data_IF_954234246577
#
_entry.id   IF_954234246577
#
_cell.length_a   1.000
_cell.length_b   1.000
_cell.length_c   1.000
_cell.angle_alpha   90.00
_cell.angle_beta   90.00
_cell.angle_gamma   90.00
#
_symmetry.space_group_name_H-M   'P 1'
#
loop_
_entity.id
_entity.type
_entity.pdbx_description
1 polymer ?
#
# COMPACT_ATOMS: atom_id res chain seq x y z
N UNK A 1 -76.94 48.87 -43.36
CA UNK A 1 -76.11 48.40 -42.78
C UNK A 1 -75.75 47.06 -42.01
N UNK A 2 -74.85 46.48 -42.73
CA UNK A 2 -74.07 44.94 -42.27
C UNK A 2 -72.56 44.76 -42.56
N UNK A 3 -71.89 45.31 -41.53
CA UNK A 3 -70.40 44.81 -41.61
C UNK A 3 -70.11 43.63 -41.01
N UNK A 4 -69.15 42.91 -41.85
CA UNK A 4 -68.88 41.57 -40.82
C UNK A 4 -67.75 41.48 -39.96
N UNK A 5 -67.97 40.68 -38.83
CA UNK A 5 -66.87 40.64 -38.45
C UNK A 5 -65.59 39.79 -38.62
N UNK A 6 -64.67 40.11 -38.20
CA UNK A 6 -62.99 39.28 -39.28
C UNK A 6 -62.86 38.17 -37.63
N UNK A 7 -63.49 36.72 -38.27
CA UNK A 7 -63.16 35.91 -37.38
C UNK A 7 -61.51 35.81 -37.48
N UNK A 8 -60.94 35.72 -35.81
CA UNK A 8 -59.63 35.85 -35.51
C UNK A 8 -59.31 34.39 -35.42
N UNK A 9 -58.53 34.14 -36.43
CA UNK A 9 -57.81 33.02 -36.52
C UNK A 9 -57.07 32.05 -34.93
N UNK A 10 -57.52 30.87 -34.65
CA UNK A 10 -57.31 29.81 -33.91
C UNK A 10 -55.32 29.56 -34.16
N UNK A 11 -54.92 29.73 -34.78
CA UNK A 11 -53.46 29.69 -34.73
C UNK A 11 -52.58 30.33 -33.54
N UNK A 12 -52.76 31.42 -33.56
CA UNK A 12 -52.30 32.12 -32.48
C UNK A 12 -52.28 31.98 -31.33
N UNK A 13 -53.40 31.03 -30.95
CA UNK A 13 -53.65 30.45 -29.42
C UNK A 13 -52.71 29.09 -29.22
N UNK A 14 -52.97 28.51 -30.37
CA UNK A 14 -52.27 26.70 -30.12
C UNK A 14 -50.66 27.55 -30.16
N UNK A 15 -50.19 28.56 -30.98
CA UNK A 15 -48.25 28.63 -31.14
C UNK A 15 -48.09 29.27 -29.37
N UNK A 16 -48.89 30.05 -28.75
CA UNK A 16 -48.81 30.27 -27.53
C UNK A 16 -49.13 29.68 -26.34
N UNK A 17 -49.72 28.40 -26.72
CA UNK A 17 -50.07 27.50 -26.13
C UNK A 17 -49.06 26.68 -25.77
N UNK A 18 -48.63 26.00 -27.11
CA UNK A 18 -47.43 25.61 -27.18
C UNK A 18 -46.07 26.06 -26.81
N UNK A 19 -45.44 27.32 -26.54
CA UNK A 19 -44.46 28.08 -26.05
C UNK A 19 -44.71 28.14 -24.85
N UNK A 20 -45.78 28.04 -24.24
CA UNK A 20 -45.77 27.90 -22.39
C UNK A 20 -45.41 26.55 -22.47
N UNK A 21 -46.11 25.68 -23.13
CA UNK A 21 -45.49 24.12 -22.80
C UNK A 21 -44.28 24.28 -23.00
N UNK A 22 -43.36 24.64 -23.79
CA UNK A 22 -41.83 24.43 -23.92
C UNK A 22 -41.20 24.84 -22.53
N UNK A 23 -41.97 26.00 -21.89
CA UNK A 23 -41.70 27.22 -20.76
C UNK A 23 -41.11 25.82 -19.41
N UNK A 24 -42.30 25.12 -19.33
CA UNK A 24 -42.61 23.99 -18.21
C UNK A 24 -41.73 22.76 -18.48
N UNK A 25 -41.49 22.47 -19.34
CA UNK A 25 -40.70 20.92 -19.83
C UNK A 25 -39.09 21.15 -19.01
N UNK A 26 -38.61 22.44 -18.63
CA UNK A 26 -37.18 23.14 -18.46
C UNK A 26 -36.61 22.79 -16.58
N UNK A 27 -37.95 22.31 -15.96
CA UNK A 27 -38.07 21.94 -14.47
C UNK A 27 -37.81 20.36 -14.85
N UNK A 28 -36.45 19.98 -14.92
CA UNK A 28 -36.10 18.92 -14.35
C UNK A 28 -35.50 19.26 -13.02
N UNK A 29 -36.75 18.16 -12.16
CA UNK A 29 -36.61 18.20 -10.92
C UNK A 29 -35.19 17.24 -10.58
N UNK A 30 -34.18 18.37 -10.36
CA UNK A 30 -32.84 17.42 -9.39
C UNK A 30 -33.64 16.80 -8.46
N UNK A 31 -33.57 15.30 -8.01
CA UNK A 31 -33.95 14.66 -6.94
C UNK A 31 -32.96 15.27 -5.94
N UNK A 32 -33.78 15.20 -4.69
CA UNK A 32 -33.17 15.73 -3.37
C UNK A 32 -31.11 15.03 -3.53
N UNK A 33 -30.42 15.41 -3.39
CA UNK A 33 -29.38 15.65 -3.25
C UNK A 33 -29.32 14.86 -1.84
N UNK A 34 -29.26 13.45 -1.87
CA UNK A 34 -29.26 12.67 -0.44
C UNK A 34 -27.51 13.21 0.35
N UNK A 35 -27.42 13.64 0.93
CA UNK A 35 -26.02 14.05 1.72
C UNK A 35 -25.20 12.60 2.22
N UNK A 36 -25.64 11.39 1.87
CA UNK A 36 -25.38 10.26 1.91
C UNK A 36 -25.07 9.38 1.01
N UNK A 37 -24.95 9.83 -0.26
CA UNK A 37 -24.79 9.79 -1.95
C UNK A 37 -23.66 10.44 -2.54
N UNK A 38 -22.75 11.08 -1.85
CA UNK A 38 -21.37 11.88 -2.45
C UNK A 38 -20.32 10.39 -1.95
N UNK A 39 -20.44 9.92 -3.12
CA UNK A 39 -19.00 8.97 -3.30
C UNK A 39 -17.95 9.47 -2.97
N UNK A 40 -16.96 9.61 -2.18
CA UNK A 40 -15.41 10.19 -1.71
C UNK A 40 -14.78 10.57 -3.24
N UNK A 41 -15.07 11.71 -3.29
CA UNK A 41 -13.76 12.47 -4.35
C UNK A 41 -12.59 11.95 -3.63
N UNK A 42 -12.32 12.06 -2.80
CA UNK A 42 -10.87 11.68 -2.19
C UNK A 42 -11.14 10.18 -2.00
N UNK A 43 -9.80 9.84 -2.45
CA UNK A 43 -9.24 8.20 -2.82
C UNK A 43 -9.20 8.03 -2.28
N UNK A 44 -8.61 8.66 -0.79
CA UNK A 44 -8.10 7.88 0.69
C UNK A 44 -9.35 7.67 1.24
N UNK A 45 -10.68 8.15 1.30
CA UNK A 45 -11.86 7.53 2.16
C UNK A 45 -12.25 6.22 1.16
N UNK A 46 -11.69 6.74 -0.28
CA UNK A 46 -12.37 4.93 -0.77
C UNK A 46 -11.34 4.26 -1.43
N UNK A 47 -9.97 3.98 -0.56
CA UNK A 47 -9.02 3.74 -0.91
C UNK A 47 -8.51 3.33 0.70
N UNK A 48 -8.83 3.35 1.87
CA UNK A 48 -8.39 3.71 3.03
C UNK A 48 -7.40 2.21 2.95
N UNK A 49 -6.22 3.16 3.53
CA UNK A 49 -4.66 2.28 3.99
C UNK A 49 -5.16 1.60 5.44
N UNK A 50 -5.48 0.32 5.39
CA UNK A 50 -6.53 -0.42 6.64
C UNK A 50 -5.15 -1.14 7.29
N UNK A 51 -4.56 -1.76 9.03
CA UNK A 51 -3.74 -2.34 9.16
C UNK A 51 -4.71 -3.81 9.45
N UNK A 52 -3.44 -5.11 9.04
CA UNK A 52 -3.96 -6.15 9.73
C UNK A 52 -3.34 -6.83 9.92
N UNK A 53 -3.18 -7.89 10.78
CA UNK A 53 -2.58 -9.05 10.17
C UNK A 53 -2.14 -9.85 8.95
N UNK A 54 -1.26 -10.41 9.16
CA UNK A 54 -0.99 -10.55 7.63
C UNK A 54 0.29 -12.20 7.83
N UNK A 55 0.57 -13.05 7.15
CA UNK A 55 1.46 -13.46 6.86
C UNK A 55 2.65 -13.26 6.42
N UNK A 56 3.97 -13.42 6.62
CA UNK A 56 5.11 -12.63 6.09
C UNK A 56 5.69 -13.74 5.98
N UNK A 57 6.52 -14.68 4.62
CA UNK A 57 7.02 -15.87 4.11
C UNK A 57 8.25 -15.58 3.73
N UNK A 58 9.30 -16.31 3.70
CA UNK A 58 10.84 -16.32 3.00
C UNK A 58 10.37 -18.09 2.63
N UNK A 59 10.68 -18.25 1.34
CA UNK A 59 10.94 -19.30 0.94
C UNK A 59 12.21 -19.33 0.73
N UNK A 60 13.25 -20.79 1.17
CA UNK A 60 14.21 -20.81 1.34
C UNK A 60 14.71 -22.22 0.32
N UNK A 61 15.42 -22.06 -0.91
CA UNK A 61 16.14 -23.28 -1.50
C UNK A 61 17.11 -23.65 -1.59
N UNK A 62 17.29 -24.84 -1.35
CA UNK A 62 18.47 -25.97 -0.96
C UNK A 62 19.30 -26.10 -2.10
N UNK A 63 20.19 -25.55 -1.94
CA UNK A 63 21.16 -25.21 -3.15
C UNK A 63 22.46 -26.40 -3.08
N UNK A 64 22.61 -27.15 -1.79
CA UNK A 64 23.19 -28.12 -1.29
C UNK A 64 22.94 -28.85 -0.16
N UNK A 65 23.47 -29.84 0.42
CA UNK A 65 23.11 -30.61 1.70
C UNK A 65 23.58 -29.49 2.98
N UNK A 66 22.23 -29.19 3.23
CA UNK A 66 22.40 -28.40 4.56
C UNK A 66 23.43 -26.82 4.30
N UNK A 67 23.51 -26.49 2.98
CA UNK A 67 24.37 -25.35 2.48
C UNK A 67 23.32 -23.95 2.64
N UNK A 68 23.35 -23.11 2.51
CA UNK A 68 22.89 -22.01 2.62
C UNK A 68 23.70 -20.85 1.50
N UNK A 69 23.30 -20.46 0.73
CA UNK A 69 24.15 -19.73 -0.82
C UNK A 69 24.15 -18.10 0.45
N UNK A 70 25.42 -17.77 0.07
CA UNK A 70 25.47 -16.29 1.22
C UNK A 70 24.61 -15.36 1.21
N UNK A 71 24.04 -15.23 0.06
CA UNK A 71 22.60 -14.00 0.05
C UNK A 71 21.32 -14.61 0.17
N UNK A 72 20.89 -16.07 0.54
CA UNK A 72 19.75 -16.47 1.11
C UNK A 72 20.44 -16.86 2.86
N UNK A 73 21.41 -16.92 3.02
CA UNK A 73 22.07 -17.02 4.58
C UNK A 73 21.41 -15.05 5.25
N UNK A 74 22.37 -14.44 4.29
CA UNK A 74 21.56 -13.00 4.45
C UNK A 74 19.88 -12.39 4.86
N UNK A 75 19.18 -13.08 3.70
CA UNK A 75 17.55 -12.77 3.52
C UNK A 75 17.14 -13.66 5.11
N UNK A 76 17.74 -14.46 5.11
CA UNK A 76 17.35 -15.57 6.36
C UNK A 76 17.37 -14.32 7.91
N UNK A 77 18.61 -13.98 7.83
CA UNK A 77 19.22 -13.20 9.35
C UNK A 77 18.07 -11.84 8.88
N UNK A 78 18.08 -11.17 7.93
CA UNK A 78 16.97 -9.89 8.24
C UNK A 78 15.53 -10.57 8.33
N UNK A 79 15.41 -11.59 7.51
CA UNK A 79 14.51 -12.28 8.04
C UNK A 79 13.97 -12.57 9.49
N UNK A 80 14.60 -13.33 10.56
CA UNK A 80 14.65 -13.08 11.63
C UNK A 80 14.61 -12.17 12.73
N UNK A 81 15.41 -11.22 12.12
CA UNK A 81 15.48 -10.06 12.34
C UNK A 81 14.15 -9.00 12.78
N UNK A 82 13.47 -9.20 11.87
CA UNK A 82 12.30 -8.87 11.20
C UNK A 82 11.08 -9.53 12.36
N UNK A 83 11.41 -10.78 12.11
CA UNK A 83 10.56 -11.55 13.36
C UNK A 83 10.36 -11.47 14.46
N UNK A 84 11.97 -11.05 15.01
CA UNK A 84 12.05 -10.39 16.76
C UNK A 84 11.51 -9.23 16.79
N UNK A 85 11.31 -8.18 15.85
CA UNK A 85 10.74 -6.89 15.71
C UNK A 85 9.46 -6.52 15.80
N UNK A 86 8.88 -7.70 14.83
CA UNK A 86 7.36 -7.39 14.38
C UNK A 86 6.55 -8.60 14.70
N UNK A 87 7.39 -9.80 14.42
CA UNK A 87 6.58 -11.01 15.00
C UNK A 87 5.54 -11.20 15.86
N UNK A 88 4.49 -11.90 15.34
CA UNK A 88 3.45 -12.12 16.25
C UNK A 88 3.28 -13.49 16.26
N UNK A 89 3.04 -14.27 17.39
CA UNK A 89 2.99 -15.60 17.18
C UNK A 89 4.46 -16.22 17.49
N UNK A 90 4.54 -17.01 16.32
CA UNK A 90 5.56 -18.46 16.27
C UNK A 90 6.14 -18.26 14.96
N UNK A 91 7.09 -18.57 15.01
CA UNK A 91 7.86 -18.69 13.79
C UNK A 91 7.83 -20.09 13.40
N UNK A 92 7.05 -20.54 12.22
CA UNK A 92 6.66 -21.71 11.39
C UNK A 92 7.75 -21.78 10.85
N UNK A 93 8.56 -22.98 10.41
CA UNK A 93 9.28 -23.97 9.58
C UNK A 93 8.57 -24.88 8.89
N UNK A 94 8.08 -24.56 7.61
CA UNK A 94 7.22 -25.56 6.90
C UNK A 94 8.43 -26.18 5.83
N UNK A 95 8.55 -28.10 6.18
CA UNK A 95 9.42 -28.48 5.44
C UNK A 95 9.13 -29.61 4.33
N UNK A 96 9.30 -29.72 2.83
CA UNK A 96 8.48 -30.67 2.46
C UNK A 96 8.88 -31.82 2.47
N UNK A 97 7.70 -32.67 2.28
CA UNK A 97 7.84 -34.08 2.13
C UNK A 97 7.53 -34.81 0.71
N UNK A 98 8.12 -35.78 0.69
CA UNK A 98 7.30 -36.72 -0.81
C UNK A 98 8.63 -37.27 -1.46
N UNK A 99 8.04 -37.59 -2.16
CA UNK A 99 9.20 -37.69 -3.63
C UNK A 99 10.00 -36.57 -4.06
N UNK A 100 10.81 -36.31 -4.36
CA UNK A 100 11.95 -37.32 -4.34
C UNK A 100 13.02 -37.52 -3.24
N UNK A 101 13.47 -38.12 -2.70
CA UNK A 101 13.81 -38.35 -0.79
C UNK A 101 15.05 -37.35 -1.07
N UNK A 102 15.96 -37.43 -1.85
CA UNK A 102 17.12 -36.77 -1.58
C UNK A 102 16.76 -35.33 -1.19
N UNK A 103 16.08 -35.09 -2.53
CA UNK A 103 15.73 -33.27 -2.14
C UNK A 103 15.51 -33.38 -0.40
N UNK A 104 14.18 -34.06 0.01
CA UNK A 104 13.48 -34.06 0.93
C UNK A 104 14.80 -34.04 2.43
N UNK A 105 15.43 -35.20 1.96
CA UNK A 105 16.33 -35.28 3.17
C UNK A 105 17.73 -33.90 3.17
N UNK A 106 17.69 -33.09 1.87
CA UNK A 106 18.35 -31.52 1.91
C UNK A 106 17.43 -30.92 2.44
N UNK A 107 16.28 -30.67 2.38
CA UNK A 107 15.31 -30.05 2.96
C UNK A 107 15.65 -29.92 3.95
N UNK A 108 15.44 -31.26 5.11
CA UNK A 108 15.61 -31.77 6.44
C UNK A 108 16.19 -30.91 6.99
N UNK A 109 17.93 -31.19 6.35
CA UNK A 109 19.54 -30.36 6.60
C UNK A 109 19.51 -29.31 6.40
N UNK A 110 18.24 -28.33 5.51
CA UNK A 110 17.98 -27.11 5.51
C UNK A 110 17.61 -26.54 6.87
N UNK A 111 16.62 -27.23 7.12
CA UNK A 111 15.57 -26.86 7.98
C UNK A 111 16.54 -26.76 9.48
N UNK A 112 17.01 -27.92 10.01
CA UNK A 112 18.12 -27.65 10.89
C UNK A 112 18.97 -26.71 10.94
N UNK A 113 19.97 -26.39 9.83
CA UNK A 113 20.41 -24.66 9.76
C UNK A 113 19.98 -23.73 10.33
N UNK A 114 18.28 -23.70 9.46
CA UNK A 114 17.68 -22.45 9.38
C UNK A 114 17.42 -22.17 11.41
N UNK A 115 17.13 -23.20 12.27
CA UNK A 115 16.31 -23.53 13.47
C UNK A 115 18.18 -23.15 14.66
N UNK A 116 19.04 -22.88 13.67
CA UNK A 116 20.29 -22.96 14.79
C UNK A 116 20.71 -21.40 14.37
N UNK A 117 20.23 -20.81 12.94
CA UNK A 117 20.09 -19.32 12.98
C UNK A 117 19.38 -18.85 13.78
N UNK A 118 18.06 -19.01 13.74
CA UNK A 118 16.88 -18.51 14.03
C UNK A 118 17.30 -18.85 15.73
N UNK A 119 18.03 -19.58 16.69
CA UNK A 119 18.73 -19.77 17.72
C UNK A 119 19.62 -18.35 17.99
N UNK A 120 20.73 -18.72 17.11
CA UNK A 120 21.46 -17.69 17.53
C UNK A 120 21.25 -15.97 16.97
N UNK A 121 20.15 -15.97 16.01
CA UNK A 121 19.46 -14.49 16.08
C UNK A 121 18.39 -14.32 17.45
N UNK A 122 18.76 -14.98 18.53
CA UNK A 122 17.95 -14.88 19.43
C UNK A 122 16.58 -15.10 19.30
N UNK A 123 16.14 -16.14 18.29
CA UNK A 123 14.83 -16.66 18.68
C UNK A 123 14.50 -17.99 19.77
N UNK A 124 13.92 -17.83 21.07
CA UNK A 124 13.36 -18.60 21.54
C UNK A 124 12.66 -20.29 21.11
N UNK A 125 13.39 -21.23 21.74
CA UNK A 125 13.60 -22.44 21.02
C UNK A 125 11.53 -22.82 21.21
N UNK A 126 11.17 -22.48 22.25
CA UNK A 126 9.23 -22.35 22.11
C UNK A 126 8.94 -21.72 21.08
N UNK A 127 9.59 -20.74 20.42
CA UNK A 127 8.61 -19.90 19.55
C UNK A 127 8.61 -20.53 17.97
N UNK A 128 9.54 -21.49 17.93
CA UNK A 128 9.84 -22.10 16.33
C UNK A 128 9.11 -23.29 16.22
N UNK A 129 7.95 -23.23 15.45
CA UNK A 129 7.41 -24.23 14.89
C UNK A 129 7.81 -25.08 13.79
N UNK A 130 7.85 -26.41 13.58
CA UNK A 130 8.28 -27.30 12.65
C UNK A 130 6.89 -27.51 12.33
N UNK A 131 6.67 -27.26 10.97
CA UNK A 131 5.32 -28.32 10.48
C UNK A 131 6.14 -28.47 9.08
N UNK A 132 5.07 -29.25 8.08
CA UNK A 132 5.65 -29.67 6.98
C UNK A 132 4.25 -29.98 6.26
N UNK A 133 4.83 -29.96 4.47
CA UNK A 133 3.72 -29.83 3.53
C UNK A 133 4.36 -31.11 2.44
N UNK A 134 3.17 -31.60 1.30
CA UNK A 134 3.33 -32.41 0.55
C UNK A 134 3.61 -31.59 -0.53
N UNK A 135 4.93 -31.95 -1.37
CA UNK A 135 5.34 -31.31 -2.53
C UNK A 135 4.05 -31.82 -3.65
N UNK A 136 3.13 -31.23 -4.29
CA UNK A 136 2.69 -31.27 -5.60
C UNK A 136 2.94 -31.98 -6.55
N UNK A 137 4.08 -32.06 -7.32
CA UNK A 137 4.56 -32.38 -8.47
C UNK A 137 6.11 -32.45 -7.98
N UNK A 138 6.87 -33.51 -8.14
CA UNK A 138 8.34 -34.03 -8.06
C UNK A 138 9.16 -33.31 -8.61
N UNK A 139 8.84 -32.43 -9.96
CA UNK A 139 9.65 -31.70 -10.74
C UNK A 139 9.82 -29.93 -10.38
N UNK A 140 8.89 -29.80 -8.99
CA UNK A 140 8.80 -28.13 -8.61
C UNK A 140 9.86 -28.14 -7.47
N UNK A 141 10.43 -27.36 -7.32
CA UNK A 141 11.52 -26.54 -6.48
C UNK A 141 11.15 -26.64 -5.01
N UNK A 142 11.00 -27.55 -4.25
CA UNK A 142 10.55 -27.73 -2.76
C UNK A 142 11.92 -26.83 -2.03
N UNK A 143 11.11 -25.61 -1.62
CA UNK A 143 11.91 -24.72 -0.16
C UNK A 143 11.40 -25.01 0.76
N UNK A 144 12.75 -25.23 2.05
CA UNK A 144 11.80 -24.83 3.10
C UNK A 144 11.38 -23.80 3.33
N UNK A 145 10.05 -23.23 3.54
CA UNK A 145 9.30 -22.03 3.98
C UNK A 145 9.51 -21.37 5.38
N UNK A 146 9.82 -20.44 5.58
CA UNK A 146 9.58 -19.45 6.84
C UNK A 146 8.58 -18.63 7.03
N UNK A 147 7.88 -18.68 8.04
CA UNK A 147 6.31 -17.80 7.84
C UNK A 147 6.21 -17.41 9.29
N UNK A 148 5.57 -16.36 9.74
CA UNK A 148 5.33 -15.63 10.87
C UNK A 148 4.14 -14.20 10.48
N UNK A 149 3.66 -14.65 11.70
CA UNK A 149 2.41 -13.37 11.34
C UNK A 149 2.75 -11.78 11.59
N UNK A 150 2.57 -11.19 11.03
CA UNK A 150 3.07 -9.66 11.23
C UNK A 150 1.90 -8.33 11.05
N UNK A 151 1.87 -7.58 12.15
CA UNK A 151 1.00 -6.16 11.16
C UNK A 151 1.67 -5.55 10.22
N UNK A 152 0.78 -5.58 9.20
CA UNK A 152 1.21 -4.48 7.43
C UNK A 152 -0.32 -3.67 7.19
N UNK A 153 0.63 -3.02 6.79
CA UNK A 153 -0.77 -2.02 5.88
C UNK A 153 -1.05 -2.81 4.59
N UNK A 154 -2.00 -2.18 3.93
CA UNK A 154 -2.56 -2.98 2.71
C UNK A 154 -4.02 -1.90 2.16
N UNK A 155 -4.49 -2.20 1.18
CA UNK A 155 -5.62 -1.06 0.92
C UNK A 155 -7.10 -2.08 1.47
N UNK A 156 -8.00 -1.41 1.76
CA UNK A 156 -9.12 -2.49 2.44
C UNK A 156 -9.56 -3.15 0.89
N UNK A 157 -9.81 -2.81 0.13
CA UNK A 157 -10.67 -3.22 -1.19
C UNK A 157 -9.42 -3.35 -2.28
N UNK A 158 -9.81 -4.16 -3.10
CA UNK A 158 -8.68 -4.72 -4.80
C UNK A 158 -8.69 -4.02 -5.29
N UNK A 159 -7.77 -3.80 -6.08
CA UNK A 159 -7.51 -2.42 -7.05
C UNK A 159 -8.04 -3.18 -8.46
N UNK A 160 -8.35 -2.34 -9.08
CA UNK A 160 -8.64 -2.92 -10.86
C UNK A 160 -10.50 -2.75 -11.39
N UNK A 161 -11.03 -2.71 -10.13
CA UNK A 161 -12.53 -2.21 -10.32
C UNK A 161 -12.83 -0.83 -11.15
N UNK A 162 -13.57 -1.43 -12.44
CA UNK A 162 -14.12 0.00 -13.07
C UNK A 162 -15.40 -0.04 -13.12
N UNK A 163 -15.65 0.60 -12.60
CA UNK A 163 -17.56 0.44 -12.29
C UNK A 163 -18.06 1.22 -13.57
N UNK A 164 -16.97 2.20 -14.37
CA UNK A 164 -17.49 3.64 -15.29
C UNK A 164 -16.39 3.16 -16.13
N UNK A 165 -16.56 3.49 -17.35
CA UNK A 165 -15.54 3.62 -18.51
C UNK A 165 -14.88 4.44 -18.10
N UNK A 166 -13.77 4.90 -18.74
CA UNK A 166 -12.73 5.76 -18.35
C UNK A 166 -12.89 6.70 -20.20
N UNK A 167 -13.71 5.80 -21.36
CA UNK A 167 -13.70 6.94 -22.16
C UNK A 167 -15.22 7.17 -22.29
N UNK A 168 -15.56 8.30 -23.71
CA UNK A 168 -16.42 9.47 -23.15
C UNK A 168 -17.73 8.56 -23.71
N UNK A 169 -18.34 7.03 -22.68
CA UNK A 169 -19.15 6.81 -23.14
C UNK A 169 -20.87 7.36 -22.51
N UNK A 170 -20.14 8.32 -21.35
CA UNK A 170 -21.30 8.31 -20.34
C UNK A 170 -20.97 10.18 -20.30
N UNK A 171 -21.60 10.62 -21.09
CA UNK A 171 -21.57 12.31 -21.26
C UNK A 171 -21.77 12.95 -19.68
N UNK A 172 -22.53 12.62 -18.60
CA UNK A 172 -22.83 13.24 -17.54
C UNK A 172 -21.71 12.71 -16.63
N UNK A 173 -21.25 12.03 -16.78
CA UNK A 173 -19.99 11.35 -15.77
C UNK A 173 -19.02 11.94 -16.28
N UNK A 174 -18.63 12.00 -17.62
CA UNK A 174 -17.49 12.75 -18.45
C UNK A 174 -17.39 13.92 -18.28
N UNK A 175 -18.54 15.08 -18.39
CA UNK A 175 -18.28 15.86 -18.04
C UNK A 175 -18.16 16.85 -16.75
N UNK A 176 -18.14 15.80 -15.84
CA UNK A 176 -18.41 16.32 -14.36
C UNK A 176 -17.29 16.21 -13.60
N UNK A 177 -15.77 16.01 -14.56
CA UNK A 177 -14.44 16.01 -13.54
C UNK A 177 -14.38 15.35 -12.35
N UNK A 178 -14.94 14.18 -12.19
CA UNK A 178 -14.83 13.31 -11.24
C UNK A 178 -13.96 12.62 -11.26
N UNK A 179 -12.85 12.06 -10.26
CA UNK A 179 -11.77 11.16 -10.33
C UNK A 179 -12.31 10.05 -10.92
N UNK A 180 -11.72 8.72 -11.84
CA UNK A 180 -12.12 7.45 -12.19
C UNK A 180 -11.78 6.70 -10.37
N UNK A 181 -12.84 5.64 -11.16
CA UNK A 181 -12.83 4.29 -9.33
C UNK A 181 -11.51 4.22 -8.82
N UNK A 182 -10.55 3.73 -9.77
CA UNK A 182 -9.47 3.09 -9.24
C UNK A 182 -7.97 4.33 -8.96
N UNK A 183 -8.50 5.75 -9.13
CA UNK A 183 -7.60 6.68 -8.62
C UNK A 183 -7.16 6.47 -7.52
N UNK A 184 -5.34 6.66 -6.90
CA UNK A 184 -5.07 6.53 -5.35
C UNK A 184 -5.32 4.91 -5.36
N UNK A 185 -5.85 3.90 -6.04
CA UNK A 185 -5.70 2.78 -5.69
C UNK A 185 -4.23 2.14 -5.27
N UNK A 186 -3.53 2.03 -6.44
CA UNK A 186 -2.34 1.69 -6.76
C UNK A 186 -1.37 2.40 -5.91
N UNK A 187 -1.45 3.64 -5.90
CA UNK A 187 -0.37 4.93 -5.03
C UNK A 187 -0.58 4.28 -3.41
N UNK A 188 -2.52 3.87 -3.04
CA UNK A 188 -2.18 3.75 -1.45
C UNK A 188 -1.44 2.70 -1.34
N UNK A 189 -1.34 1.37 -2.02
CA UNK A 189 -1.49 0.12 -2.29
C UNK A 189 0.52 0.28 -1.77
N UNK A 190 0.64 1.12 -2.86
CA UNK A 190 2.53 1.03 -2.64
C UNK A 190 3.12 1.61 -1.84
N UNK A 191 2.63 3.22 -1.03
CA UNK A 191 2.97 3.29 0.30
C UNK A 191 2.24 2.13 1.63
N UNK A 192 0.96 1.78 1.48
CA UNK A 192 1.17 0.51 2.46
C UNK A 192 2.12 -0.24 2.14
N UNK A 193 2.93 -0.57 1.13
CA UNK A 193 3.67 -1.99 0.79
C UNK A 193 5.38 -1.65 1.50
N UNK A 194 5.51 -0.18 1.71
CA UNK A 194 6.49 0.54 1.26
C UNK A 194 6.43 1.04 3.17
N UNK A 195 5.69 1.12 3.76
CA UNK A 195 5.61 1.06 5.41
C UNK A 195 6.38 0.06 6.52
N UNK A 196 7.54 0.60 6.86
CA UNK A 196 7.99 0.11 7.64
C UNK A 196 7.94 -0.85 8.88
N UNK A 197 6.61 0.14 9.16
CA UNK A 197 6.14 0.25 10.63
C UNK A 197 4.58 0.73 10.37
N UNK A 198 3.49 -0.75 10.00
CA UNK A 198 2.28 0.11 9.77
C UNK A 198 1.68 0.92 10.84
N UNK A 199 1.61 0.54 11.90
CA UNK A 199 1.19 1.64 13.24
C UNK A 199 1.92 3.42 12.87
N UNK A 200 2.93 3.10 12.26
CA UNK A 200 3.22 4.83 12.01
C UNK A 200 2.03 5.73 10.85
N UNK A 201 1.62 4.67 10.49
CA UNK A 201 0.46 5.26 9.30
C UNK A 201 -0.92 5.71 10.14
N UNK A 202 -1.35 5.23 11.68
CA UNK A 202 -2.12 5.56 12.24
C UNK A 202 -2.10 6.63 13.29
N UNK A 203 -0.75 6.63 14.22
CA UNK A 203 -0.25 7.49 14.96
C UNK A 203 1.06 8.01 14.74
N UNK A 204 1.44 8.86 15.06
CA UNK A 204 3.17 9.13 15.53
C UNK A 204 3.91 8.55 16.30
N UNK A 205 5.09 8.42 16.63
CA UNK A 205 5.80 7.94 17.62
C UNK A 205 5.83 9.09 18.62
N UNK A 206 5.94 8.11 20.37
CA UNK A 206 5.42 9.41 21.18
C UNK A 206 6.75 10.06 21.09
N UNK A 207 7.08 11.53 21.23
CA UNK A 207 7.84 12.70 21.23
C UNK A 207 8.89 11.95 22.40
N UNK A 208 10.09 12.34 22.23
CA UNK A 208 11.14 11.78 23.17
C UNK A 208 11.58 13.04 24.07
N UNK A 209 12.77 12.76 25.19
CA UNK A 209 13.32 13.64 25.82
C UNK A 209 13.71 15.14 25.13
N UNK A 210 13.25 16.00 24.91
CA UNK A 210 13.91 17.47 24.17
C UNK A 210 15.42 17.29 24.11
N UNK A 211 16.16 17.12 22.53
CA UNK A 211 17.78 17.62 23.01
C UNK A 211 17.79 19.17 23.70
N UNK A 212 18.14 19.05 24.59
CA UNK A 212 18.18 20.08 25.24
C UNK A 212 19.58 21.52 25.36
N UNK A 213 20.31 20.60 24.72
CA UNK A 213 21.51 20.80 24.14
C UNK A 213 21.63 21.59 23.02
N UNK A 214 20.81 21.12 21.92
CA UNK A 214 20.69 21.49 20.35
C UNK A 214 19.49 22.44 20.61
N UNK A 215 18.40 22.43 21.80
CA UNK A 215 17.17 23.58 21.67
C UNK A 215 17.99 24.40 22.12
N UNK A 216 18.71 24.77 23.04
CA UNK A 216 19.27 25.67 23.99
C UNK A 216 20.62 26.41 23.07
N UNK A 217 20.93 25.92 22.15
CA UNK A 217 22.18 26.22 21.24
C UNK A 217 21.54 27.51 20.76
N UNK A 218 20.41 26.65 19.49
CA UNK A 218 19.84 27.00 18.47
C UNK A 218 19.14 28.07 19.03
N UNK A 219 18.23 28.17 20.07
CA UNK A 219 17.68 29.61 20.85
C UNK A 219 18.92 30.69 21.23
N UNK A 220 19.99 29.91 21.54
CA UNK A 220 21.03 31.55 21.33
C UNK A 220 21.21 32.30 20.35
N UNK A 221 21.80 31.12 19.50
CA UNK A 221 22.14 31.59 17.95
C UNK A 221 21.27 32.61 17.53
N UNK A 222 20.00 32.46 17.63
CA UNK A 222 18.85 33.23 17.00
C UNK A 222 18.57 34.68 18.21
N UNK A 223 19.31 34.60 19.21
CA UNK A 223 19.54 35.73 20.24
C UNK A 223 20.26 36.64 19.49
N UNK A 224 21.33 35.65 18.89
CA UNK A 224 22.40 36.72 18.58
C UNK A 224 22.66 36.72 17.08
N UNK A 225 21.52 36.30 16.56
CA UNK A 225 21.47 37.22 15.18
C UNK A 225 22.22 36.17 14.53
N UNK A 226 22.42 35.03 14.68
CA UNK A 226 23.10 33.84 13.81
C UNK A 226 22.43 32.66 13.54
N UNK A 227 22.78 31.99 12.28
CA UNK A 227 22.12 31.05 11.72
C UNK A 227 22.53 29.80 12.50
N UNK A 228 20.86 29.25 13.03
CA UNK A 228 20.87 27.70 13.53
C UNK A 228 21.10 26.45 12.80
N UNK A 229 21.01 26.95 11.60
CA UNK A 229 20.79 26.02 10.58
C UNK A 229 22.56 24.95 10.70
N UNK A 230 22.77 23.99 10.33
CA UNK A 230 23.77 22.73 10.65
C UNK A 230 24.74 23.61 9.49
N UNK A 231 25.76 23.51 9.28
CA UNK A 231 26.60 24.03 8.22
C UNK A 231 27.53 22.54 7.63
N UNK A 232 27.13 21.97 6.61
CA UNK A 232 27.29 21.50 5.84
C UNK A 232 28.81 22.21 5.55
N UNK A 233 30.05 20.91 6.10
CA UNK A 233 30.70 21.24 5.14
C UNK A 233 31.37 20.04 3.96
N UNK A 234 31.23 20.75 3.06
CA UNK A 234 32.06 19.82 1.88
C UNK A 234 33.57 19.26 2.20
N UNK A 235 33.81 18.77 2.22
CA UNK A 235 35.77 18.26 2.42
C UNK A 235 36.16 18.50 1.38
N UNK A 236 35.57 18.19 0.45
CA UNK A 236 35.85 18.28 -1.09
C UNK A 236 36.45 16.34 -1.07
N UNK A 237 36.32 15.70 -0.58
CA UNK A 237 37.11 14.40 -0.59
C UNK A 237 36.24 13.39 -1.52
N UNK A 238 34.48 13.83 -1.37
CA UNK A 238 33.87 13.58 -2.67
C UNK A 238 33.65 13.93 -4.07
N UNK A 239 35.11 15.09 -4.22
CA UNK A 239 35.61 15.17 -5.63
C UNK A 239 36.17 14.35 -6.04
N UNK A 240 35.50 13.32 -6.88
CA UNK A 240 35.98 12.30 -7.61
C UNK A 240 37.78 13.34 -8.38
N UNK A 241 37.42 14.66 -8.90
CA UNK A 241 38.30 15.00 -9.78
C UNK A 241 39.80 15.49 -9.14
N UNK A 242 39.46 14.87 -7.56
CA UNK A 242 41.12 14.67 -6.86
C UNK A 242 41.84 13.67 -6.93
N UNK A 243 40.98 12.69 -6.78
CA UNK A 243 41.71 10.86 -7.00
C UNK A 243 41.95 10.65 -8.38
N UNK A 244 41.19 11.32 -9.61
CA UNK A 244 41.54 10.79 -10.91
C UNK A 244 42.44 11.64 -11.64
N UNK A 245 43.35 12.22 -11.23
CA UNK A 245 43.95 13.20 -11.58
C UNK A 245 45.52 13.17 -10.98
N UNK A 246 45.64 11.87 -10.87
CA UNK A 246 47.50 11.07 -10.66
C UNK A 246 47.65 9.84 -11.19
#
# INVERSE_FOLDING_TARGET
>A
MTNPHPRRRPLAALATASALAGLLGACQSRGPVTTNAIQPSDYRARHPIVLADAPRSLDVFVTGTGHLDPRQAADVDAFLLEFRRYGRGTLVVDVPRGPPTAQIAAAGRTAAVLRRMAAEAGVPAGAVVLSSYEVAAPGLAAPVRLGFQRMSARVADACGLWPQDLGVSDAAYSLSNKPSWNLGCALQSNVAAQAADPVDLVRGRQEGRIDTIRRSDGIQKLREGKDPSTTWRQDGQTSLKSQVAN
#
